data_IF_394544179100
#
_entry.id   IF_394544179100
#
_cell.length_a   1.000
_cell.length_b   1.000
_cell.length_c   1.000
_cell.angle_alpha   90.00
_cell.angle_beta   90.00
_cell.angle_gamma   90.00
#
_symmetry.space_group_name_H-M   'P 1'
#
loop_
_entity.id
_entity.type
_entity.pdbx_description
1 polymer ?
#
# COMPACT_ATOMS: atom_id res chain seq x y z
N UNK A 1 -49.17 21.14 47.88
CA UNK A 1 -49.92 20.30 46.54
C UNK A 1 -49.48 18.97 45.67
N UNK A 2 -50.05 18.25 46.06
CA UNK A 2 -49.44 17.45 45.39
C UNK A 2 -49.58 17.04 43.89
N UNK A 3 -48.43 16.71 43.44
CA UNK A 3 -48.49 16.64 41.89
C UNK A 3 -48.52 15.61 41.26
N UNK A 4 -48.14 14.53 42.07
CA UNK A 4 -48.12 13.00 41.93
C UNK A 4 -48.74 12.27 40.90
N UNK A 5 -50.25 13.05 40.96
CA UNK A 5 -51.73 11.71 41.02
C UNK A 5 -52.12 12.30 39.64
N UNK A 6 -51.59 12.98 38.71
CA UNK A 6 -52.07 13.07 37.20
C UNK A 6 -51.79 12.44 36.36
N UNK A 7 -51.07 11.49 36.16
CA UNK A 7 -50.34 10.06 35.85
C UNK A 7 -51.06 9.46 35.10
N UNK A 8 -52.12 9.41 33.61
CA UNK A 8 -53.17 8.75 33.23
C UNK A 8 -52.33 7.10 33.29
N UNK A 9 -51.92 6.34 34.21
CA UNK A 9 -51.20 5.10 34.45
C UNK A 9 -51.82 4.11 33.00
N UNK A 10 -52.84 4.37 32.59
CA UNK A 10 -53.57 3.70 31.66
C UNK A 10 -52.83 3.67 30.49
N UNK A 11 -52.29 5.32 29.86
CA UNK A 11 -52.13 5.47 28.83
C UNK A 11 -50.69 5.18 28.66
N UNK A 12 -49.55 5.63 30.08
CA UNK A 12 -48.41 5.26 30.38
C UNK A 12 -48.11 3.81 29.95
N UNK A 13 -48.67 2.67 30.46
CA UNK A 13 -48.43 1.35 29.86
C UNK A 13 -49.10 0.57 28.61
N UNK A 14 -49.75 1.33 28.56
CA UNK A 14 -50.23 1.40 26.04
C UNK A 14 -48.85 1.56 25.57
N UNK A 15 -48.06 2.84 25.71
CA UNK A 15 -47.30 3.62 25.33
C UNK A 15 -45.94 2.51 25.65
N UNK A 16 -45.57 2.12 26.84
CA UNK A 16 -44.55 1.61 27.51
C UNK A 16 -44.48 -0.03 26.47
N UNK A 17 -45.76 -0.32 26.30
CA UNK A 17 -45.92 -1.82 26.08
C UNK A 17 -45.63 -1.53 24.31
N UNK A 18 -46.42 0.00 23.52
CA UNK A 18 -45.61 -0.18 22.75
C UNK A 18 -44.26 -0.11 22.17
N UNK A 19 -43.72 0.71 22.91
CA UNK A 19 -42.31 0.93 22.93
C UNK A 19 -41.57 -0.08 23.08
N UNK A 20 -41.89 -0.87 23.89
CA UNK A 20 -40.94 -2.39 24.07
C UNK A 20 -41.30 -3.68 22.95
N UNK A 21 -42.57 -3.49 22.52
CA UNK A 21 -42.55 -4.45 21.15
C UNK A 21 -42.00 -3.78 19.72
N UNK A 22 -41.84 -2.43 19.75
CA UNK A 22 -41.06 -1.81 18.92
C UNK A 22 -39.70 -2.02 18.80
N UNK A 23 -38.76 -1.98 20.05
CA UNK A 23 -37.64 -2.02 20.54
C UNK A 23 -37.49 -3.65 20.50
N UNK A 24 -38.21 -4.54 20.64
CA UNK A 24 -38.12 -6.20 20.44
C UNK A 24 -38.14 -6.74 18.68
N UNK A 25 -38.83 -5.75 18.30
CA UNK A 25 -38.86 -6.11 16.55
C UNK A 25 -37.87 -5.11 16.39
N UNK A 26 -37.09 -4.20 16.69
CA UNK A 26 -35.89 -3.94 15.85
C UNK A 26 -34.55 -4.88 16.11
N UNK A 27 -34.92 -5.03 17.67
CA UNK A 27 -33.08 -6.08 18.08
C UNK A 27 -33.99 -7.50 17.33
N UNK A 28 -35.25 -7.76 16.83
CA UNK A 28 -35.52 -9.43 16.27
C UNK A 28 -35.26 -9.19 14.56
N UNK A 29 -35.33 -7.87 14.58
CA UNK A 29 -34.64 -7.80 12.51
C UNK A 29 -33.22 -7.51 12.07
N UNK A 30 -32.67 -6.80 13.28
CA UNK A 30 -31.06 -6.92 13.25
C UNK A 30 -30.57 -8.44 13.61
N UNK A 31 -30.82 -9.02 14.45
CA UNK A 31 -30.60 -10.47 14.89
C UNK A 31 -30.91 -11.41 13.37
N UNK A 32 -32.06 -11.51 13.18
CA UNK A 32 -32.35 -12.41 12.15
C UNK A 32 -32.47 -11.46 10.95
N UNK A 33 -32.49 -10.38 10.66
CA UNK A 33 -32.54 -9.75 9.07
C UNK A 33 -31.35 -9.49 8.11
N UNK A 34 -31.38 -9.29 6.73
CA UNK A 34 -30.17 -9.48 6.08
C UNK A 34 -29.34 -8.42 6.26
N UNK A 35 -27.59 -9.14 5.75
CA UNK A 35 -26.73 -8.89 6.57
C UNK A 35 -26.30 -7.25 6.55
N UNK A 36 -26.49 -6.18 5.50
CA UNK A 36 -26.93 -4.90 4.97
C UNK A 36 -27.41 -4.00 6.30
N UNK A 37 -28.83 -4.72 7.12
CA UNK A 37 -28.73 -4.07 8.42
C UNK A 37 -27.99 -4.15 9.60
N UNK A 38 -27.36 -4.92 9.66
CA UNK A 38 -26.89 -5.35 10.93
C UNK A 38 -25.32 -4.44 10.87
N UNK A 39 -24.76 -4.14 9.43
CA UNK A 39 -23.60 -3.45 9.06
C UNK A 39 -24.20 -2.00 9.16
N UNK A 40 -25.43 -1.53 9.14
CA UNK A 40 -25.64 0.17 9.37
C UNK A 40 -26.01 0.28 10.45
N UNK A 41 -27.09 -0.55 11.70
CA UNK A 41 -26.72 -0.20 12.94
C UNK A 41 -25.37 -0.29 13.88
N UNK A 42 -24.28 -0.92 13.04
CA UNK A 42 -22.95 -1.34 13.95
C UNK A 42 -22.38 0.10 13.66
N UNK A 43 -22.55 0.35 12.44
CA UNK A 43 -21.84 1.89 12.05
C UNK A 43 -22.42 3.00 12.64
N UNK A 44 -23.57 2.94 13.09
CA UNK A 44 -24.69 3.70 14.08
C UNK A 44 -24.09 3.97 15.23
N UNK A 45 -24.21 2.77 15.98
CA UNK A 45 -24.12 2.68 17.15
C UNK A 45 -22.00 2.82 17.66
N UNK A 46 -21.26 2.16 17.03
CA UNK A 46 -20.18 2.54 17.29
C UNK A 46 -19.23 3.32 16.11
N UNK A 47 -19.31 4.43 16.15
CA UNK A 47 -18.64 5.51 14.99
C UNK A 47 -17.48 5.10 15.01
N UNK A 48 -16.40 4.48 15.99
CA UNK A 48 -15.06 4.28 16.10
C UNK A 48 -14.73 3.22 15.52
N UNK A 49 -15.62 2.20 14.63
CA UNK A 49 -15.67 1.41 14.04
C UNK A 49 -14.71 1.74 12.59
N UNK A 50 -13.37 1.61 11.93
CA UNK A 50 -13.02 2.20 10.71
C UNK A 50 -13.76 2.06 9.76
N UNK A 51 -14.60 3.64 9.33
CA UNK A 51 -15.54 3.67 7.89
C UNK A 51 -14.83 2.67 7.15
N UNK A 52 -13.48 2.54 6.81
CA UNK A 52 -13.39 1.37 5.65
C UNK A 52 -13.86 -0.36 5.98
N UNK A 53 -14.16 -0.80 7.16
CA UNK A 53 -14.82 -2.16 7.48
C UNK A 53 -16.19 -1.88 6.80
N UNK A 54 -17.23 -1.07 6.05
CA UNK A 54 -18.21 -0.91 6.80
C UNK A 54 -18.58 -0.21 5.08
N UNK A 55 -17.93 0.08 4.03
CA UNK A 55 -17.54 -0.24 2.94
C UNK A 55 -17.27 -1.49 1.96
N UNK A 56 -18.70 -1.91 1.25
CA UNK A 56 -18.11 -3.58 0.72
C UNK A 56 -17.11 -3.26 -0.67
N UNK A 57 -17.10 -1.82 -1.07
CA UNK A 57 -16.88 -1.59 -2.34
C UNK A 57 -14.68 -1.65 -1.99
N UNK A 58 -13.72 -2.21 -2.67
CA UNK A 58 -12.58 -1.29 -1.90
C UNK A 58 -11.87 -1.79 -3.50
N UNK A 59 -10.65 -0.76 -3.51
CA UNK A 59 -9.49 -1.17 -4.21
C UNK A 59 -8.61 -1.83 -3.68
N UNK A 60 -8.04 -2.92 -4.10
CA UNK A 60 -6.74 -3.46 -3.49
C UNK A 60 -5.75 -3.40 -4.33
N UNK A 61 -4.51 -2.74 -4.11
CA UNK A 61 -3.22 -2.37 -4.54
C UNK A 61 -2.21 -3.10 -4.87
N UNK A 62 -1.57 -3.58 -5.58
CA UNK A 62 -0.09 -4.02 -5.32
C UNK A 62 1.00 -3.27 -6.24
N UNK A 63 1.97 -2.91 -5.51
CA UNK A 63 2.65 -3.75 -4.29
C UNK A 63 2.46 -3.28 -3.05
N UNK A 64 1.34 -1.56 -3.25
CA UNK A 64 1.19 -0.55 -1.96
C UNK A 64 2.51 -0.37 -1.73
N UNK A 65 3.59 0.31 -0.35
CA UNK A 65 4.09 1.04 -0.51
C UNK A 65 5.56 -0.03 -0.80
N UNK A 66 5.92 0.52 -1.49
CA UNK A 66 7.65 -0.17 -2.06
C UNK A 66 8.85 0.77 -2.11
N UNK A 67 9.91 0.15 -1.83
CA UNK A 67 11.39 0.52 -2.53
C UNK A 67 11.40 0.58 -3.10
N UNK A 68 12.10 1.26 -4.27
CA UNK A 68 13.05 0.64 -5.56
C UNK A 68 14.04 1.46 -5.94
N UNK A 69 15.35 0.63 -7.25
CA UNK A 69 16.05 1.68 -7.58
C UNK A 69 16.03 2.79 -8.26
N UNK A 70 16.68 3.65 -7.89
CA UNK A 70 16.27 4.99 -9.21
C UNK A 70 16.29 4.69 -10.20
N UNK A 71 15.53 5.53 -11.26
CA UNK A 71 15.03 4.60 -12.32
C UNK A 71 14.71 3.72 -13.07
N UNK A 72 14.47 2.89 -12.10
CA UNK A 72 13.91 1.39 -12.60
C UNK A 72 12.14 1.20 -12.88
N UNK A 73 11.39 0.96 -13.41
CA UNK A 73 10.45 0.30 -13.94
C UNK A 73 9.43 -0.10 -12.65
N UNK A 74 8.61 0.66 -12.38
CA UNK A 74 7.26 -0.22 -11.19
C UNK A 74 5.97 -0.65 -11.76
N UNK A 75 5.68 -2.13 -11.94
CA UNK A 75 4.26 -2.58 -11.66
C UNK A 75 3.36 -2.33 -11.16
N UNK A 76 2.27 -1.59 -11.30
CA UNK A 76 1.32 -1.20 -10.20
C UNK A 76 -0.16 -2.29 -10.81
N UNK A 77 -0.69 -2.99 -10.00
CA UNK A 77 -1.58 -3.79 -10.10
C UNK A 77 -2.73 -3.76 -9.08
N UNK A 78 -4.20 -3.04 -9.78
CA UNK A 78 -5.28 -3.33 -8.88
C UNK A 78 -6.44 -4.09 -9.02
N UNK A 79 -7.17 -4.70 -7.70
CA UNK A 79 -8.20 -5.65 -8.38
C UNK A 79 -9.02 -5.34 -7.45
N UNK A 80 -10.25 -5.50 -7.82
CA UNK A 80 -11.62 -4.38 -7.33
C UNK A 80 -12.41 -5.34 -6.67
N UNK A 81 -12.51 -4.91 -5.20
CA UNK A 81 -13.36 -5.81 -4.20
C UNK A 81 -14.84 -5.37 -4.35
N UNK A 82 -16.46 -6.28 -4.63
CA UNK A 82 -17.26 -5.68 -4.29
C UNK A 82 -18.04 -5.09 -5.18
N UNK A 83 -17.07 -4.59 -6.74
CA UNK A 83 -17.87 -3.95 -7.84
C UNK A 83 -17.16 -4.57 -8.72
N UNK A 84 -17.63 -3.29 -10.00
CA UNK A 84 -17.00 -4.08 -11.15
C UNK A 84 -16.87 -2.83 -11.87
N UNK A 85 -16.07 -2.47 -12.51
CA UNK A 85 -15.85 -1.50 -13.51
C UNK A 85 -15.07 -1.36 -14.33
N UNK A 86 -15.68 -0.73 -16.10
CA UNK A 86 -14.83 -1.07 -17.34
C UNK A 86 -13.27 -0.37 -17.51
N UNK A 87 -13.32 1.14 -16.26
CA UNK A 87 -11.76 1.09 -16.64
C UNK A 87 -11.28 1.84 -14.92
N UNK A 88 -10.44 1.72 -14.99
CA UNK A 88 -9.28 2.34 -13.41
C UNK A 88 -8.42 3.36 -13.80
N UNK A 89 -8.32 4.08 -13.07
CA UNK A 89 -7.05 5.35 -13.36
C UNK A 89 -6.02 5.22 -12.40
N UNK A 90 -4.69 5.45 -12.20
CA UNK A 90 -3.88 5.57 -11.35
C UNK A 90 -3.23 6.83 -10.99
N UNK A 91 -3.31 7.61 -10.07
CA UNK A 91 -3.02 8.95 -9.77
C UNK A 91 -1.70 9.12 -8.76
N UNK A 92 -0.52 9.49 -9.78
CA UNK A 92 0.49 9.46 -8.82
C UNK A 92 1.25 11.34 -9.10
N UNK A 93 2.03 11.58 -7.98
CA UNK A 93 2.68 12.52 -7.83
C UNK A 93 4.17 12.18 -7.04
N UNK A 94 5.12 13.13 -7.94
CA UNK A 94 6.94 12.85 -7.48
C UNK A 94 6.63 13.80 -6.58
N UNK A 95 7.63 14.18 -5.85
CA UNK A 95 8.15 14.63 -4.54
C UNK A 95 8.13 16.15 -5.09
N UNK A 96 8.47 16.12 -6.65
CA UNK A 96 8.56 17.47 -6.94
C UNK A 96 7.48 18.11 -7.56
N UNK A 97 6.72 17.28 -7.95
CA UNK A 97 5.34 17.70 -8.24
C UNK A 97 3.98 18.03 -7.33
N UNK A 98 3.59 19.47 -7.71
CA UNK A 98 2.37 19.96 -6.72
C UNK A 98 0.99 19.29 -7.05
N UNK A 99 0.96 18.64 -8.15
CA UNK A 99 -0.17 17.81 -8.32
C UNK A 99 -0.44 16.59 -8.78
N UNK A 100 -1.60 15.41 -8.52
CA UNK A 100 -1.33 14.61 -8.92
C UNK A 100 -1.74 13.98 -10.13
N UNK A 101 -0.99 13.63 -11.07
CA UNK A 101 -1.21 13.13 -12.43
C UNK A 101 -2.07 11.91 -13.00
N UNK A 102 -2.56 12.19 -13.80
CA UNK A 102 -4.12 10.73 -13.77
C UNK A 102 -3.18 9.94 -15.04
N UNK A 103 -3.12 8.66 -15.20
CA UNK A 103 -2.84 7.56 -16.09
C UNK A 103 -3.70 6.54 -16.00
N UNK A 104 -4.56 6.05 -16.95
CA UNK A 104 -5.30 5.23 -17.18
C UNK A 104 -4.60 3.76 -17.47
N UNK A 105 -4.98 2.92 -16.06
CA UNK A 105 -4.50 1.51 -16.34
C UNK A 105 -5.57 0.05 -17.43
N UNK A 106 -4.81 -0.25 -17.55
CA UNK A 106 -4.71 -1.58 -18.63
C UNK A 106 -6.14 -2.74 -18.30
N UNK A 107 -6.71 -3.04 -18.96
CA UNK A 107 -7.44 -4.94 -17.97
C UNK A 107 -6.20 -5.90 -17.87
N UNK A 108 -5.42 -6.22 -16.67
CA UNK A 108 -5.00 -7.00 -16.60
C UNK A 108 -5.00 -8.55 -17.06
N UNK A 109 -4.53 -9.13 -16.80
CA UNK A 109 -4.77 -10.89 -17.60
C UNK A 109 -5.68 -11.63 -16.01
N UNK A 110 -5.80 -11.37 -15.12
CA UNK A 110 -6.30 -11.98 -13.56
C UNK A 110 -7.64 -11.23 -13.47
N UNK A 111 -8.01 -10.44 -14.11
CA UNK A 111 -9.18 -9.82 -14.08
C UNK A 111 -9.51 -8.38 -13.05
N UNK A 112 -7.85 -7.64 -13.27
CA UNK A 112 -7.93 -7.03 -12.62
C UNK A 112 -7.19 -5.68 -13.61
N UNK A 113 -6.98 -4.62 -12.69
CA UNK A 113 -5.92 -3.47 -13.79
C UNK A 113 -4.57 -3.69 -13.77
N UNK A 114 -3.61 -2.97 -14.44
CA UNK A 114 -2.50 -3.53 -14.53
C UNK A 114 -1.81 -1.47 -15.41
N UNK A 115 -0.32 -1.08 -14.89
CA UNK A 115 0.18 -0.44 -15.06
C UNK A 115 1.43 -0.22 -14.86
N UNK A 116 2.54 -0.15 -15.84
CA UNK A 116 3.92 0.03 -15.69
C UNK A 116 4.07 1.90 -15.43
N UNK A 117 4.59 1.76 -14.48
CA UNK A 117 5.16 3.27 -14.00
C UNK A 117 6.55 3.04 -14.31
N UNK A 118 6.54 4.12 -15.67
CA UNK A 118 8.24 4.11 -16.01
C UNK A 118 9.48 4.77 -15.75
N UNK A 119 10.80 4.72 -15.34
CA UNK A 119 11.84 5.53 -15.21
C UNK A 119 11.57 6.62 -13.32
N UNK A 120 11.11 5.66 -12.30
CA UNK A 120 10.69 6.59 -11.24
C UNK A 120 11.82 6.75 -10.79
N UNK A 121 12.62 7.96 -10.61
CA UNK A 121 13.56 8.71 -10.18
C UNK A 121 13.51 9.62 -9.19
N UNK A 122 12.22 9.86 -8.42
CA UNK A 122 12.05 10.48 -7.25
C UNK A 122 11.29 10.07 -6.18
N UNK A 123 11.06 9.67 -4.99
CA UNK A 123 10.11 9.08 -4.45
C UNK A 123 8.58 9.62 -4.74
N UNK A 124 7.61 8.79 -5.38
CA UNK A 124 6.18 8.72 -5.38
C UNK A 124 5.39 8.65 -4.87
N UNK A 125 4.35 9.60 -4.62
CA UNK A 125 3.09 9.14 -3.70
C UNK A 125 1.95 8.86 -4.94
N UNK A 126 1.18 7.86 -4.76
CA UNK A 126 0.31 7.32 -5.83
C UNK A 126 -1.13 6.38 -5.36
N UNK A 127 -2.20 6.95 -5.89
CA UNK A 127 -3.11 5.97 -5.68
C UNK A 127 -4.19 5.13 -6.59
N UNK A 128 -5.25 4.49 -6.73
CA UNK A 128 -5.70 4.21 -8.00
C UNK A 128 -7.46 4.37 -7.57
N UNK A 129 -7.83 5.06 -8.40
CA UNK A 129 -9.84 5.24 -8.31
C UNK A 129 -10.49 4.11 -9.43
N UNK A 130 -11.66 3.98 -9.48
CA UNK A 130 -12.27 2.83 -10.46
C UNK A 130 -13.69 3.29 -9.82
N UNK A 131 -14.95 3.88 -10.41
CA UNK A 131 -15.96 4.39 -10.55
C UNK A 131 -16.35 5.19 -9.31
N UNK A 132 -14.83 5.76 -8.81
CA UNK A 132 -15.57 6.87 -7.37
C UNK A 132 -14.62 6.27 -5.89
N UNK A 133 -14.62 4.83 -6.42
CA UNK A 133 -14.17 4.09 -5.32
C UNK A 133 -12.54 4.45 -5.29
N UNK A 134 -11.60 5.12 -3.85
CA UNK A 134 -10.18 5.37 -4.48
C UNK A 134 -9.62 4.22 -3.14
N UNK A 135 -8.55 4.04 -3.68
CA UNK A 135 -7.72 3.29 -2.82
C UNK A 135 -6.87 3.81 -1.19
N UNK A 136 -6.37 3.59 -0.52
CA UNK A 136 -5.45 4.32 0.01
C UNK A 136 -4.50 5.10 -0.90
N UNK A 137 -3.59 5.83 -0.10
CA UNK A 137 -2.39 6.17 -0.70
C UNK A 137 -1.13 5.69 -0.54
N UNK A 138 -0.69 4.93 -1.23
CA UNK A 138 0.86 4.46 -0.76
C UNK A 138 2.06 5.40 -1.54
N UNK A 139 3.28 5.09 -1.30
CA UNK A 139 4.65 5.75 -1.55
C UNK A 139 5.51 4.84 -2.40
N UNK A 140 5.98 5.41 -3.17
CA UNK A 140 7.14 4.17 -3.80
C UNK A 140 8.45 5.03 -3.58
N UNK A 141 9.09 4.85 -2.53
CA UNK A 141 10.50 5.05 -2.10
C UNK A 141 11.76 4.66 -3.27
N UNK A 142 12.96 5.27 -3.23
CA UNK A 142 13.76 5.58 -4.00
C UNK A 142 14.99 5.24 -3.53
N UNK A 143 16.09 4.14 -3.60
CA UNK A 143 17.02 3.90 -3.29
C UNK A 143 17.90 3.81 -4.21
N UNK A 144 19.26 4.78 -4.14
CA UNK A 144 20.21 4.94 -5.04
C UNK A 144 20.54 3.04 -4.32
N UNK A 145 21.32 2.44 -5.79
CA UNK A 145 22.17 1.48 -5.68
C UNK A 145 23.39 1.69 -5.08
N UNK A 146 24.31 1.20 -4.17
CA UNK A 146 25.86 1.47 -4.32
C UNK A 146 26.58 1.28 -5.20
N UNK A 147 27.24 2.45 -5.91
CA UNK A 147 28.26 2.55 -7.06
C UNK A 147 29.14 1.69 -6.23
N UNK A 148 30.03 1.39 -7.12
CA UNK A 148 31.25 0.93 -6.97
C UNK A 148 32.08 2.02 -8.29
N UNK A 149 32.55 3.12 -8.01
CA UNK A 149 33.87 3.77 -8.63
C UNK A 149 35.12 3.60 -8.84
N UNK A 150 35.55 3.01 -8.23
CA UNK A 150 37.14 2.06 -8.77
C UNK A 150 36.88 1.13 -7.74
N UNK A 151 37.74 0.15 -8.37
CA UNK A 151 38.52 -1.32 -8.10
C UNK A 151 39.95 -1.42 -8.20
N UNK A 152 40.80 -1.07 -7.41
CA UNK A 152 42.17 -1.41 -7.33
C UNK A 152 43.04 -2.42 -6.55
N UNK A 153 43.50 -3.29 -7.80
CA UNK A 153 44.02 -4.25 -7.17
C UNK A 153 45.92 -4.40 -7.16
N UNK A 154 46.30 -4.62 -5.83
CA UNK A 154 47.54 -4.70 -5.28
C UNK A 154 47.90 -6.44 -5.13
N UNK A 155 48.96 -6.61 -5.98
CA UNK A 155 49.32 -8.01 -6.55
C UNK A 155 50.82 -7.81 -5.60
N UNK A 156 51.06 -9.10 -4.90
CA UNK A 156 51.96 -9.40 -4.12
C UNK A 156 52.58 -10.37 -3.96
N UNK A 157 53.42 -10.29 -4.96
CA UNK A 157 54.27 -11.30 -5.55
C UNK A 157 54.92 -12.28 -4.79
N UNK A 158 55.58 -13.98 -5.10
CA UNK A 158 55.93 -14.80 -4.25
C UNK A 158 57.76 -14.11 -4.33
N UNK A 159 58.35 -14.44 -2.90
CA UNK A 159 59.43 -14.39 -2.77
C UNK A 159 60.42 -14.80 -3.91
N UNK A 160 59.64 -15.64 -4.22
CA UNK A 160 60.74 -16.62 -5.66
C UNK A 160 60.95 -16.30 -7.03
N UNK A 161 59.72 -14.97 -7.28
CA UNK A 161 59.56 -14.64 -8.54
C UNK A 161 60.67 -13.36 -8.81
N UNK A 162 61.24 -12.67 -7.33
CA UNK A 162 61.80 -11.61 -7.50
C UNK A 162 61.23 -9.83 -8.10
N UNK A 163 59.88 -10.50 -7.97
CA UNK A 163 58.98 -9.65 -8.32
C UNK A 163 58.59 -8.44 -7.46
N UNK A 164 58.73 -7.01 -7.91
CA UNK A 164 58.11 -6.25 -6.32
C UNK A 164 56.64 -6.26 -6.58
N UNK A 165 56.19 -5.44 -5.65
CA UNK A 165 54.29 -5.56 -5.59
C UNK A 165 53.85 -4.20 -6.55
N UNK A 166 52.87 -4.88 -7.44
CA UNK A 166 52.34 -3.78 -8.35
C UNK A 166 50.72 -3.47 -8.08
N UNK A 167 50.40 -2.47 -8.28
CA UNK A 167 48.75 -2.24 -8.13
C UNK A 167 48.33 -2.03 -9.50
N UNK A 168 47.37 -2.48 -9.74
CA UNK A 168 46.46 -2.29 -11.22
C UNK A 168 44.90 -1.34 -10.63
N UNK A 169 44.90 -0.57 -11.51
CA UNK A 169 43.76 0.60 -10.78
C UNK A 169 42.91 0.24 -11.89
N UNK A 170 41.55 0.47 -11.74
CA UNK A 170 40.14 0.28 -12.68
C UNK A 170 40.86 -1.08 -12.82
N UNK A 171 41.08 -2.69 -12.29
CA UNK A 171 41.38 -3.63 -12.68
C UNK A 171 39.63 -4.71 -12.46
N UNK A 172 39.08 -4.99 -13.26
CA UNK A 172 38.10 -5.94 -13.28
C UNK A 172 38.48 -7.64 -13.12
N UNK A 173 40.04 -8.05 -13.92
CA UNK A 173 40.08 -9.19 -13.60
C UNK A 173 41.50 -9.74 -13.06
N UNK A 174 41.71 -10.74 -12.55
CA UNK A 174 43.03 -11.49 -11.31
C UNK A 174 43.15 -12.23 -12.43
N UNK A 175 44.71 -11.95 -12.59
CA UNK A 175 45.38 -12.92 -13.53
C UNK A 175 46.99 -13.32 -12.58
N UNK A 176 46.82 -14.03 -12.17
CA UNK A 176 48.36 -14.04 -10.77
C UNK A 176 49.15 -15.47 -11.02
N UNK A 177 50.24 -15.55 -10.73
CA UNK A 177 51.04 -16.78 -10.50
C UNK A 177 50.90 -17.67 -8.76
N UNK A 178 50.79 -18.88 -9.38
CA UNK A 178 50.71 -19.54 -7.84
C UNK A 178 51.45 -18.95 -6.58
N UNK A 179 50.93 -18.67 -5.66
CA UNK A 179 51.25 -17.86 -3.88
C UNK A 179 51.49 -16.53 -4.22
N UNK A 180 50.72 -16.06 -5.34
CA UNK A 180 50.39 -14.46 -5.37
C UNK A 180 49.02 -14.46 -4.12
N UNK A 181 49.51 -13.06 -3.56
CA UNK A 181 48.41 -12.73 -2.61
C UNK A 181 47.98 -11.30 -3.63
N UNK A 182 46.73 -11.15 -3.61
CA UNK A 182 45.83 -9.81 -4.27
C UNK A 182 45.01 -9.55 -3.42
N UNK A 183 45.22 -7.98 -3.08
CA UNK A 183 44.34 -7.26 -2.15
C UNK A 183 43.69 -6.19 -3.00
N UNK A 184 42.56 -6.74 -2.81
CA UNK A 184 41.41 -5.32 -3.46
C UNK A 184 40.87 -4.20 -2.59
N UNK A 185 41.29 -2.90 -3.27
CA UNK A 185 40.42 -1.66 -2.77
C UNK A 185 39.36 -1.66 -3.28
N UNK A 186 38.54 -1.40 -2.83
CA UNK A 186 37.07 -0.74 -3.63
C UNK A 186 36.62 0.93 -2.93
N UNK A 187 36.31 0.96 -3.85
CA UNK A 187 35.81 3.06 -3.72
C UNK A 187 34.39 2.29 -4.24
N UNK A 188 33.74 3.48 -3.14
CA UNK A 188 32.11 3.42 -3.44
C UNK A 188 31.73 4.89 -3.65
#
# INVERSE_FOLDING_TARGET
VDYGRRVEQGGLYRFAGALTALVVLAIGSTLLGPEHLRHGLGALLFPTVDATSVNPYSVSVLPGDATIARGTDQMVTATLGGFASGEASIFTKGESEQTFRRLTMLPGLEGGFEVMLLGIGEPTEYFVEATGVRSPTFTIDVADLPYVDQIDLTYYFPRYTGLPARTVTDGGDVAALPGTVVELSIEP
#
